data_IF_929430154055
#
_entry.id   IF_929430154055
#
_cell.length_a   1.000
_cell.length_b   1.000
_cell.length_c   1.000
_cell.angle_alpha   90.00
_cell.angle_beta   90.00
_cell.angle_gamma   90.00
#
_symmetry.space_group_name_H-M   'P 1'
#
loop_
_entity.id
_entity.type
_entity.pdbx_description
1 polymer ?
#
# COMPACT_ATOMS: atom_id res chain seq x y z
N UNK A 1 -40.78 9.36 -18.01
CA UNK A 1 -39.38 9.68 -17.03
C UNK A 1 -38.52 8.82 -16.58
N UNK A 2 -37.41 8.91 -17.63
CA UNK A 2 -36.23 7.88 -17.64
C UNK A 2 -35.83 8.30 -15.98
N UNK A 3 -34.69 7.23 -15.82
CA UNK A 3 -34.03 7.30 -14.57
C UNK A 3 -32.94 8.32 -14.52
N UNK A 4 -32.91 9.12 -13.27
CA UNK A 4 -32.04 10.54 -13.01
C UNK A 4 -30.33 9.86 -12.83
N UNK A 5 -29.77 10.32 -13.06
CA UNK A 5 -27.95 9.69 -12.68
C UNK A 5 -27.68 10.00 -11.44
N UNK A 6 -27.32 9.30 -10.70
CA UNK A 6 -27.12 8.81 -9.40
C UNK A 6 -25.09 8.94 -9.06
N UNK A 7 -25.16 9.16 -7.92
CA UNK A 7 -23.95 9.43 -7.13
C UNK A 7 -23.07 8.23 -7.72
N UNK A 8 -22.19 8.07 -8.15
CA UNK A 8 -20.75 7.01 -8.00
C UNK A 8 -20.16 6.91 -6.81
N UNK A 9 -19.53 5.76 -6.62
CA UNK A 9 -18.60 6.00 -5.91
C UNK A 9 -17.03 6.08 -6.09
N UNK A 10 -16.21 7.10 -5.73
CA UNK A 10 -14.59 7.23 -6.23
C UNK A 10 -14.00 5.82 -5.70
N UNK A 11 -13.89 5.26 -5.42
CA UNK A 11 -13.36 4.32 -4.49
C UNK A 11 -14.08 2.61 -5.32
N UNK A 12 -12.60 1.86 -5.07
CA UNK A 12 -13.09 0.29 -5.56
C UNK A 12 -12.32 -0.25 -4.07
N UNK A 13 -12.77 -1.57 -3.59
CA UNK A 13 -12.49 -2.05 -2.78
C UNK A 13 -11.27 -3.42 -3.43
N UNK A 14 -10.40 -4.47 -2.87
CA UNK A 14 -9.47 -4.87 -3.33
C UNK A 14 -10.41 -6.55 -3.24
N UNK A 15 -9.93 -7.08 -4.74
CA UNK A 15 -10.50 -7.86 -4.84
C UNK A 15 -11.20 -9.11 -3.64
N UNK A 16 -9.48 -9.65 -3.52
CA UNK A 16 -9.51 -10.30 -1.95
C UNK A 16 -9.39 -9.85 -0.80
N UNK A 17 -9.66 -9.42 -0.20
CA UNK A 17 -9.40 -8.38 1.00
C UNK A 17 -8.57 -9.14 2.43
N UNK A 18 -8.78 -10.27 2.36
CA UNK A 18 -7.54 -10.80 3.87
C UNK A 18 -6.35 -11.54 2.75
N UNK A 19 -5.91 -11.36 1.54
CA UNK A 19 -4.40 -11.13 0.89
C UNK A 19 -3.08 -10.69 2.15
N UNK A 20 -2.70 -11.43 2.85
CA UNK A 20 -1.58 -11.02 3.79
C UNK A 20 -0.49 -10.20 3.48
N UNK A 21 0.34 -10.08 2.48
CA UNK A 21 1.15 -9.38 1.01
C UNK A 21 0.38 -7.94 1.24
N UNK A 22 -0.64 -8.04 0.08
CA UNK A 22 -1.49 -6.77 0.49
C UNK A 22 -1.85 -5.56 1.37
N UNK A 23 -2.22 -6.44 2.66
CA UNK A 23 -2.43 -5.75 4.02
C UNK A 23 -1.18 -5.65 4.14
N UNK A 24 -0.04 -5.99 4.34
CA UNK A 24 1.19 -5.61 4.28
C UNK A 24 1.45 -4.36 3.65
N UNK A 25 1.59 -3.86 2.16
CA UNK A 25 1.79 -3.07 1.41
C UNK A 25 0.92 -2.08 1.58
N UNK A 26 -0.19 -2.24 1.79
CA UNK A 26 -1.21 -0.95 2.32
C UNK A 26 -0.70 -0.80 3.48
N UNK A 27 -0.90 -1.16 4.86
CA UNK A 27 -0.16 -1.11 5.99
C UNK A 27 1.38 -0.07 5.90
N UNK A 28 2.32 -0.35 5.04
CA UNK A 28 3.60 0.14 5.26
C UNK A 28 3.20 1.92 4.36
N UNK A 29 2.63 1.95 2.99
CA UNK A 29 1.90 2.84 2.45
C UNK A 29 1.18 3.74 3.34
N UNK A 30 0.35 3.06 3.78
CA UNK A 30 -0.50 4.14 5.09
C UNK A 30 0.30 4.77 6.12
N UNK A 31 1.09 3.89 6.77
CA UNK A 31 2.35 4.72 7.74
C UNK A 31 2.81 5.41 7.21
N UNK A 32 3.70 5.11 6.63
CA UNK A 32 4.81 6.18 5.86
C UNK A 32 4.16 7.40 5.12
N UNK A 33 3.04 7.26 4.47
CA UNK A 33 2.19 8.53 3.90
C UNK A 33 1.49 9.45 5.34
N UNK A 34 1.04 8.96 6.24
CA UNK A 34 -0.08 8.54 7.55
C UNK A 34 -1.63 9.64 6.95
N UNK A 35 -1.58 8.24 6.32
CA UNK A 35 -3.41 8.24 5.57
C UNK A 35 -4.43 7.68 7.13
N UNK A 36 -5.14 8.30 7.49
CA UNK A 36 -6.27 8.32 8.34
C UNK A 36 -7.34 6.58 7.70
N UNK A 37 -7.49 6.32 6.60
CA UNK A 37 -8.26 5.32 6.58
C UNK A 37 -7.72 4.38 5.03
N UNK A 38 -7.27 3.03 5.08
CA UNK A 38 -7.38 2.83 3.72
C UNK A 38 -8.05 3.04 2.49
N UNK A 39 -9.08 3.57 3.19
CA UNK A 39 -10.16 4.20 1.93
C UNK A 39 -9.70 5.41 0.95
N UNK A 40 -8.58 6.06 1.98
CA UNK A 40 -7.57 7.06 0.76
C UNK A 40 -6.53 6.48 0.18
N UNK A 41 -6.05 5.27 0.10
CA UNK A 41 -5.34 5.10 -0.19
C UNK A 41 -6.10 4.15 -1.45
N UNK A 42 -7.18 3.49 -1.67
CA UNK A 42 -8.20 2.81 -2.51
C UNK A 42 -8.61 4.02 -3.14
N UNK A 43 -8.81 5.22 -2.95
CA UNK A 43 -8.80 6.61 -3.29
C UNK A 43 -8.36 6.50 -5.12
N UNK A 44 -6.88 6.85 -4.22
CA UNK A 44 -5.60 6.91 -5.28
C UNK A 44 -5.26 5.91 -5.94
N UNK A 45 -5.51 4.37 -5.30
CA UNK A 45 -5.71 3.06 -6.62
C UNK A 45 -6.48 3.58 -7.51
N UNK A 46 -7.68 3.92 -7.11
CA UNK A 46 -8.73 3.71 -8.46
C UNK A 46 -8.86 4.75 -9.20
N UNK A 47 -7.83 5.70 -8.87
CA UNK A 47 -7.55 7.26 -9.62
C UNK A 47 -6.52 6.80 -10.71
N UNK A 48 -5.36 6.17 -10.31
CA UNK A 48 -3.93 5.90 -10.73
C UNK A 48 -4.56 4.55 -12.09
N UNK A 49 -5.69 3.54 -11.64
CA UNK A 49 -6.56 2.40 -12.77
C UNK A 49 -7.14 3.47 -13.83
N UNK A 50 -7.45 4.42 -13.13
CA UNK A 50 -8.40 5.43 -14.29
C UNK A 50 -7.39 6.03 -15.44
N UNK A 51 -6.61 6.64 -15.03
CA UNK A 51 -5.20 7.24 -15.52
C UNK A 51 -4.46 5.78 -16.16
N UNK A 52 -3.91 4.82 -16.04
CA UNK A 52 -3.80 3.65 -16.91
C UNK A 52 -4.93 3.20 -17.86
N UNK A 53 -6.05 3.57 -17.66
CA UNK A 53 -6.87 3.06 -18.49
C UNK A 53 -6.92 3.84 -19.46
N UNK A 54 -7.18 5.17 -19.57
CA UNK A 54 -6.66 6.77 -20.36
C UNK A 54 -5.69 6.08 -21.39
N UNK A 55 -4.47 6.09 -20.83
CA UNK A 55 -3.27 5.90 -21.30
C UNK A 55 -3.57 4.68 -22.11
N UNK A 56 -3.52 3.67 -21.79
CA UNK A 56 -4.10 2.35 -22.45
C UNK A 56 -5.14 2.51 -23.82
N UNK A 57 -5.89 3.21 -23.24
CA UNK A 57 -7.16 3.36 -24.61
C UNK A 57 -6.42 4.49 -25.61
N UNK A 58 -5.78 5.11 -25.49
CA UNK A 58 -5.16 6.30 -26.34
C UNK A 58 -3.76 5.67 -27.56
N UNK A 59 -3.64 4.48 -26.67
CA UNK A 59 -2.37 3.44 -27.19
C UNK A 59 -3.06 2.58 -28.33
N UNK A 60 -4.55 2.58 -28.31
CA UNK A 60 -4.84 1.61 -29.32
C UNK A 60 -5.80 2.19 -29.87
N UNK A 61 -5.96 3.53 -29.78
CA UNK A 61 -6.31 4.62 -30.81
C UNK A 61 -5.21 4.70 -32.27
N UNK A 62 -6.54 5.24 -33.32
CA UNK A 62 -5.29 5.71 -34.38
C UNK A 62 -4.46 6.57 -34.13
N UNK A 63 -3.49 6.82 -35.04
CA UNK A 63 -2.24 8.26 -34.92
C UNK A 63 -3.11 9.68 -34.76
N UNK A 64 -4.10 9.85 -36.67
CA UNK A 64 -4.98 10.87 -36.45
C UNK A 64 -5.56 11.38 -35.22
N UNK A 65 -6.51 10.31 -34.07
CA UNK A 65 -6.93 10.87 -32.99
C UNK A 65 -5.84 11.11 -32.11
N UNK A 66 -5.19 10.19 -31.50
CA UNK A 66 -4.03 10.24 -30.59
C UNK A 66 -3.14 11.62 -30.38
N UNK A 67 -2.62 11.57 -31.64
CA UNK A 67 -1.90 13.28 -31.38
C UNK A 67 -2.99 14.62 -31.16
N UNK A 68 -4.34 14.22 -31.31
CA UNK A 68 -5.28 15.72 -30.59
C UNK A 68 -5.65 14.91 -28.94
N UNK A 69 -5.98 14.24 -28.68
CA UNK A 69 -5.99 13.68 -27.25
C UNK A 69 -4.84 13.74 -26.46
N UNK A 70 -3.34 12.89 -26.69
CA UNK A 70 -2.51 12.51 -26.07
C UNK A 70 -2.21 13.92 -25.22
N UNK A 71 -1.83 15.25 -25.52
CA UNK A 71 -1.03 16.00 -25.31
C UNK A 71 -2.16 16.98 -23.98
N UNK A 72 -3.62 16.54 -24.71
CA UNK A 72 -4.83 16.74 -23.41
C UNK A 72 -4.00 16.19 -22.39
N UNK A 73 -4.05 14.79 -22.11
CA UNK A 73 -3.52 14.04 -20.83
C UNK A 73 -2.77 14.25 -20.54
N UNK A 74 -1.52 14.60 -21.26
CA UNK A 74 0.05 14.84 -20.76
C UNK A 74 -0.04 16.37 -20.07
N UNK A 75 -0.70 17.34 -20.73
CA UNK A 75 -0.60 18.52 -20.06
C UNK A 75 -1.17 18.14 -18.42
N UNK A 76 -2.53 18.01 -18.68
CA UNK A 76 -3.01 17.47 -17.67
C UNK A 76 -2.36 16.95 -16.13
N UNK A 77 -1.40 15.62 -16.63
CA UNK A 77 -0.47 15.42 -15.56
C UNK A 77 0.61 15.98 -15.47
N UNK A 78 1.47 16.55 -16.32
CA UNK A 78 2.64 17.71 -16.37
C UNK A 78 2.09 18.84 -14.93
N UNK A 79 0.91 19.48 -15.71
CA UNK A 79 0.20 20.55 -14.71
C UNK A 79 0.43 19.95 -13.32
N UNK A 80 -0.01 18.72 -12.90
CA UNK A 80 -0.06 18.32 -11.55
C UNK A 80 1.39 18.10 -10.82
N UNK A 81 2.58 17.56 -11.58
CA UNK A 81 3.51 17.37 -11.48
C UNK A 81 3.85 15.56 -11.18
N UNK A 82 2.50 14.96 -11.93
CA UNK A 82 2.70 13.41 -11.85
C UNK A 82 4.03 12.88 -12.78
N UNK A 83 4.43 13.72 -13.99
CA UNK A 83 5.16 13.51 -15.09
C UNK A 83 6.09 14.75 -15.97
N UNK A 84 6.57 14.37 -16.72
CA UNK A 84 7.57 15.72 -16.89
C UNK A 84 7.12 15.73 -18.52
N UNK A 85 6.97 16.84 -18.56
CA UNK A 85 6.70 17.74 -20.20
C UNK A 85 7.36 16.94 -21.28
N UNK A 86 8.27 16.07 -21.63
CA UNK A 86 9.09 15.45 -21.81
C UNK A 86 8.29 13.98 -21.86
N UNK A 87 7.96 13.69 -21.41
CA UNK A 87 7.70 12.08 -21.00
C UNK A 87 6.80 11.49 -22.17
N UNK A 88 6.70 10.38 -22.18
CA UNK A 88 5.62 9.32 -23.13
C UNK A 88 4.54 8.93 -22.45
N UNK A 89 3.70 8.15 -23.34
CA UNK A 89 1.96 7.44 -22.95
C UNK A 89 2.83 6.46 -21.53
N UNK A 90 4.16 5.61 -22.36
CA UNK A 90 4.64 4.51 -21.34
C UNK A 90 4.63 5.17 -20.32
N UNK A 91 4.93 6.11 -19.58
CA UNK A 91 5.92 6.54 -18.59
C UNK A 91 4.68 6.13 -17.44
N UNK A 92 3.67 7.17 -18.20
CA UNK A 92 2.22 7.06 -17.38
C UNK A 92 2.00 5.58 -17.00
N UNK A 93 2.21 4.36 -17.93
CA UNK A 93 1.74 2.85 -17.39
C UNK A 93 2.51 2.97 -16.19
N UNK A 94 3.94 3.53 -16.03
CA UNK A 94 5.12 3.29 -15.01
C UNK A 94 4.04 3.59 -13.68
N UNK A 95 3.54 4.92 -13.58
CA UNK A 95 3.13 5.30 -12.55
C UNK A 95 2.90 4.40 -11.48
N UNK A 96 3.22 4.74 -10.20
CA UNK A 96 3.27 3.79 -9.11
C UNK A 96 1.96 4.99 -8.31
N UNK A 97 2.10 4.54 -7.20
CA UNK A 97 0.74 5.05 -5.70
C UNK A 97 1.34 5.89 -5.32
N UNK A 98 2.46 5.97 -4.91
CA UNK A 98 3.19 6.49 -4.30
C UNK A 98 3.42 7.81 -4.79
N UNK A 99 3.54 7.95 -6.21
CA UNK A 99 3.33 9.35 -6.86
C UNK A 99 2.43 10.10 -6.79
N UNK A 100 1.52 9.51 -6.81
CA UNK A 100 0.32 10.32 -6.57
C UNK A 100 0.01 10.54 -4.98
N UNK A 101 0.65 9.76 -4.12
CA UNK A 101 0.26 10.30 -2.81
C UNK A 101 1.48 11.04 -2.12
N UNK A 102 2.49 11.50 -3.25
CA UNK A 102 3.50 12.23 -2.70
C UNK A 102 3.12 13.94 -3.21
N UNK A 103 1.97 13.53 -4.42
CA UNK A 103 1.04 14.84 -4.56
C UNK A 103 0.33 15.72 -4.24
N UNK A 104 0.42 15.27 -2.76
CA UNK A 104 -0.84 15.26 -2.00
C UNK A 104 -0.39 16.77 -1.17
N UNK A 105 -1.08 17.80 -0.72
CA UNK A 105 -0.84 18.82 0.15
C UNK A 105 -0.22 18.15 1.54
N UNK A 106 -0.86 17.51 2.22
CA UNK A 106 0.12 16.62 3.84
C UNK A 106 1.47 16.06 2.93
N UNK A 107 1.44 15.92 2.61
CA UNK A 107 3.23 15.17 1.69
C UNK A 107 3.84 16.30 1.42
N UNK A 108 3.79 17.40 0.66
CA UNK A 108 4.08 18.17 0.18
C UNK A 108 4.69 19.38 1.55
N UNK A 109 3.50 19.64 2.20
CA UNK A 109 3.56 20.99 3.73
C UNK A 109 4.74 19.33 4.24
N UNK A 110 4.56 18.15 4.56
CA UNK A 110 5.43 17.78 5.52
C UNK A 110 6.96 17.89 4.84
N UNK A 111 7.43 17.70 3.59
CA UNK A 111 8.81 18.12 2.91
C UNK A 111 9.09 19.00 3.14
N UNK A 112 8.17 20.05 3.27
CA UNK A 112 8.67 21.65 2.66
C UNK A 112 8.62 22.01 4.16
N UNK A 113 7.96 22.13 5.04
CA UNK A 113 8.25 22.94 6.49
C UNK A 113 8.94 21.74 7.59
N UNK A 114 9.35 20.65 7.07
CA UNK A 114 9.79 19.53 7.99
C UNK A 114 8.96 19.37 9.24
N UNK A 115 8.10 18.74 9.13
CA UNK A 115 7.49 18.22 10.51
C UNK A 115 7.78 16.87 10.69
N UNK A 116 8.35 16.33 12.03
CA UNK A 116 8.34 15.39 13.05
C UNK A 116 7.42 14.28 12.18
N UNK A 117 6.31 14.67 11.68
CA UNK A 117 5.71 12.93 11.36
C UNK A 117 4.55 13.79 10.29
N UNK A 118 3.74 12.98 9.47
CA UNK A 118 3.07 13.28 8.66
C UNK A 118 1.86 13.28 8.84
N UNK A 119 1.50 13.30 10.55
CA UNK A 119 0.02 13.17 11.00
C UNK A 119 0.51 15.02 11.72
N UNK A 120 1.27 15.44 12.17
CA UNK A 120 1.15 16.51 12.53
C UNK A 120 0.97 17.85 10.88
N UNK A 121 1.66 17.26 10.37
CA UNK A 121 1.52 18.12 8.83
C UNK A 121 0.10 17.90 8.33
N UNK A 122 -0.48 16.70 8.88
CA UNK A 122 -2.12 16.55 8.45
C UNK A 122 -2.99 17.79 9.87
N UNK A 123 -2.21 17.52 10.96
CA UNK A 123 -2.88 18.70 12.02
C UNK A 123 -3.24 19.86 11.32
N UNK A 124 -1.80 20.53 11.35
CA UNK A 124 -1.71 21.72 10.52
C UNK A 124 -2.59 22.13 9.47
N UNK A 125 -2.85 21.46 8.30
CA UNK A 125 -3.88 21.82 7.53
C UNK A 125 -5.37 21.71 7.70
N UNK A 126 -5.57 20.35 8.48
CA UNK A 126 -7.32 20.63 8.68
C UNK A 126 -7.60 21.65 9.86
N UNK A 127 -6.91 22.43 11.01
CA UNK A 127 -6.72 23.44 11.63
C UNK A 127 -7.06 24.43 10.95
N UNK A 128 -6.55 24.54 9.76
CA UNK A 128 -6.13 25.86 9.03
C UNK A 128 -4.94 26.62 8.34
N UNK A 129 -3.89 26.13 9.36
CA UNK A 129 -2.65 27.13 9.92
C UNK A 129 -1.83 26.94 7.92
N UNK A 130 -2.30 26.60 7.36
CA UNK A 130 -1.72 26.67 5.75
C UNK A 130 -2.08 27.20 4.80
N UNK A 131 -1.21 28.19 4.18
CA UNK A 131 -1.86 28.87 3.25
C UNK A 131 -1.56 28.12 1.82
N UNK A 132 -2.41 28.19 0.37
CA UNK A 132 -1.63 28.29 -0.61
C UNK A 132 -1.89 29.50 -1.27
N UNK A 133 -0.85 30.48 -1.88
CA UNK A 133 -0.90 32.14 -2.36
C UNK A 133 -1.66 32.41 -1.21
N UNK A 134 -3.34 33.07 -1.03
CA UNK A 134 -3.63 34.06 0.05
C UNK A 134 -4.70 33.10 0.27
N UNK A 135 -5.19 31.96 -0.26
CA UNK A 135 -6.23 30.93 0.66
C UNK A 135 -6.35 29.88 1.28
N UNK A 136 -6.90 29.94 2.61
CA UNK A 136 -6.64 28.54 3.31
C UNK A 136 -6.75 27.61 2.96
N UNK A 137 -6.36 26.30 3.04
CA UNK A 137 -6.56 25.04 2.27
C UNK A 137 -6.58 24.07 3.49
N UNK A 138 -7.85 23.57 3.95
CA UNK A 138 -7.93 22.84 5.05
C UNK A 138 -8.03 21.38 4.30
N UNK A 139 -8.06 20.61 3.53
CA UNK A 139 -8.27 19.21 2.58
C UNK A 139 -6.75 19.06 2.34
N UNK A 140 -6.16 17.69 3.42
CA UNK A 140 -4.92 17.08 3.53
C UNK A 140 -5.31 16.37 2.15
N UNK A 141 -5.79 16.11 1.34
CA UNK A 141 -6.57 15.10 0.24
C UNK A 141 -6.17 16.17 -0.85
N UNK A 142 -5.94 17.22 -0.94
CA UNK A 142 -6.02 18.09 -2.17
C UNK A 142 -4.60 17.91 -2.54
N UNK A 143 -4.92 17.65 -3.84
CA UNK A 143 -3.26 17.66 -5.37
C UNK A 143 -3.27 18.93 -5.69
N UNK A 144 -1.69 19.07 -5.10
CA UNK A 144 -1.59 20.56 -5.11
C UNK A 144 -0.23 20.31 -6.58
N UNK A 145 -0.56 21.26 -7.71
CA UNK A 145 0.31 21.82 -8.72
C UNK A 145 1.35 22.25 -8.82
N UNK A 146 2.13 22.31 -9.51
CA UNK A 146 3.40 22.89 -9.40
C UNK A 146 3.55 24.13 -9.68
N UNK A 147 2.68 24.55 -10.09
CA UNK A 147 2.57 26.68 -10.05
C UNK A 147 2.16 26.72 -8.35
N UNK A 148 1.41 25.90 -7.67
CA UNK A 148 0.97 26.13 -6.38
C UNK A 148 2.18 26.01 -5.39
N UNK A 149 3.00 25.14 -5.44
CA UNK A 149 4.56 24.55 -4.90
C UNK A 149 5.18 25.69 -4.04
N UNK A 150 5.59 26.85 -4.37
CA UNK A 150 6.13 27.90 -4.03
C UNK A 150 5.23 28.68 -3.14
N UNK A 151 4.17 28.75 -3.45
CA UNK A 151 3.35 29.34 -3.03
C UNK A 151 2.79 29.31 -1.39
N UNK A 152 3.30 27.77 -1.38
CA UNK A 152 2.71 27.37 0.21
C UNK A 152 3.39 27.75 1.74
N UNK A 153 2.37 28.71 2.19
CA UNK A 153 2.78 29.18 3.39
C UNK A 153 2.55 28.93 4.47
N UNK A 154 2.62 29.09 5.53
CA UNK A 154 2.27 29.13 7.42
C UNK A 154 1.26 30.48 7.34
N UNK A 155 -0.06 30.56 7.94
CA UNK A 155 -0.24 31.25 8.24
C UNK A 155 0.38 32.19 9.75
N UNK A 156 0.54 33.42 9.60
CA UNK A 156 1.53 34.25 10.58
C UNK A 156 0.89 34.16 12.23
N UNK A 157 -0.08 33.70 12.45
CA UNK A 157 -0.60 33.60 13.55
C UNK A 157 -0.60 32.16 14.28
N UNK A 158 -0.04 31.11 13.35
CA UNK A 158 0.18 29.74 13.64
C UNK A 158 1.11 29.43 14.52
N UNK A 159 0.45 28.78 16.14
CA UNK A 159 1.61 28.04 16.84
C UNK A 159 2.66 27.60 16.06
N UNK A 160 2.41 26.64 14.93
CA UNK A 160 3.35 25.72 14.51
C UNK A 160 4.82 26.40 13.98
N UNK A 161 4.76 28.34 13.67
CA UNK A 161 5.36 28.69 13.53
C UNK A 161 6.87 28.83 14.57
N UNK A 162 6.11 28.88 15.92
CA UNK A 162 6.81 28.76 16.78
C UNK A 162 7.23 27.44 16.81
N UNK A 163 6.78 26.69 17.33
CA UNK A 163 7.43 25.26 17.63
C UNK A 163 8.29 25.14 16.09
N UNK A 164 8.37 25.27 14.66
CA UNK A 164 8.95 24.87 13.98
C UNK A 164 10.38 25.88 14.01
N UNK A 165 10.05 27.25 14.23
CA UNK A 165 11.38 27.87 14.96
C UNK A 165 11.98 27.81 16.07
N UNK A 166 11.72 26.77 17.43
CA UNK A 166 12.22 25.87 17.99
C UNK A 166 12.73 24.95 17.90
N UNK A 167 14.52 24.86 17.66
CA UNK A 167 14.78 23.44 17.33
C UNK A 167 15.05 22.74 18.74
N UNK A 168 14.28 21.52 18.56
CA UNK A 168 14.63 19.71 19.42
C UNK A 168 15.22 20.01 20.73
N UNK A 169 15.37 20.78 21.67
CA UNK A 169 16.20 21.01 22.49
C UNK A 169 15.14 19.98 23.80
N UNK A 170 13.69 19.91 23.42
CA UNK A 170 12.87 19.39 24.71
C UNK A 170 12.17 18.15 24.29
N UNK A 171 12.57 17.14 23.40
CA UNK A 171 11.77 16.30 23.39
C UNK A 171 12.79 14.90 23.42
N UNK A 172 13.55 14.79 24.43
CA UNK A 172 13.80 13.77 25.22
C UNK A 172 12.21 13.21 25.77
N UNK A 173 12.00 12.20 24.82
CA UNK A 173 10.65 11.07 25.30
C UNK A 173 10.78 10.13 24.38
N UNK A 174 12.10 9.45 24.42
CA UNK A 174 12.07 8.26 23.96
C UNK A 174 12.57 7.55 25.30
N UNK A 175 11.48 7.33 25.57
CA UNK A 175 10.96 5.87 26.84
C UNK A 175 11.56 4.75 25.96
N UNK A 176 12.92 4.00 26.58
CA UNK A 176 13.63 2.62 26.41
C UNK A 176 12.95 2.04 25.62
N UNK A 177 11.62 1.60 26.17
CA UNK A 177 10.74 0.59 26.39
C UNK A 177 10.35 -0.37 24.67
N UNK A 178 10.84 0.75 23.30
CA UNK A 178 10.74 -0.04 22.17
C UNK A 178 11.77 -0.73 21.22
N UNK A 179 12.50 -0.63 22.20
CA UNK A 179 13.95 -1.20 20.88
C UNK A 179 14.65 -2.55 22.16
N UNK A 180 13.54 -3.54 22.06
CA UNK A 180 14.01 -4.83 22.15
C UNK A 180 13.02 -5.84 21.05
N UNK A 181 12.99 -5.74 19.62
CA UNK A 181 13.55 -6.98 18.93
C UNK A 181 14.52 -6.89 18.22
N UNK A 182 15.53 -6.96 18.78
CA UNK A 182 16.69 -7.36 17.84
C UNK A 182 17.10 -8.74 17.73
N UNK A 183 16.43 -9.22 16.11
CA UNK A 183 16.79 -10.74 16.02
C UNK A 183 18.61 -10.77 15.72
N UNK A 184 19.42 -11.36 16.66
CA UNK A 184 20.90 -11.61 16.71
C UNK A 184 21.15 -12.75 15.75
N UNK A 185 20.94 -12.23 14.39
CA UNK A 185 22.11 -13.46 13.59
C UNK A 185 23.39 -12.94 13.59
N UNK A 186 23.85 -14.37 13.71
CA UNK A 186 25.51 -14.41 13.24
C UNK A 186 26.09 -15.68 14.58
N UNK A 187 27.12 -16.76 13.91
CA UNK A 187 27.51 -17.15 12.28
C UNK A 187 27.74 -18.73 12.42
N UNK A 188 27.06 -19.50 11.76
CA UNK A 188 27.95 -20.79 10.88
C UNK A 188 29.24 -21.00 11.68
N UNK A 189 29.72 -22.16 12.37
CA UNK A 189 31.35 -22.62 11.51
C UNK A 189 31.17 -24.33 12.38
N UNK A 190 31.99 -24.88 11.51
CA UNK A 190 31.72 -26.57 10.73
C UNK A 190 32.46 -27.35 11.90
N UNK A 191 32.42 -28.50 11.49
CA UNK A 191 32.47 -29.81 12.19
C UNK A 191 33.73 -30.13 12.65
N UNK A 192 33.92 -31.16 13.47
CA UNK A 192 34.86 -32.30 14.29
C UNK A 192 34.88 -33.04 15.02
N UNK A 193 34.52 -34.51 14.53
CA UNK A 193 34.77 -35.42 15.49
C UNK A 193 34.36 -36.15 16.94
N UNK A 194 34.14 -37.37 17.26
CA UNK A 194 33.48 -37.97 18.52
C UNK A 194 34.71 -38.55 19.02
N UNK A 195 35.46 -39.03 19.67
CA UNK A 195 34.21 -40.20 20.60
C UNK A 195 33.97 -39.99 22.19
N UNK A 196 32.84 -40.84 22.62
CA UNK A 196 32.45 -42.12 23.49
C UNK A 196 32.71 -41.61 25.29
N UNK A 197 32.07 -41.88 26.19
CA UNK A 197 31.93 -43.26 27.11
C UNK A 197 30.81 -42.86 27.91
N UNK A 198 29.60 -44.05 28.07
CA UNK A 198 28.99 -44.59 28.95
C UNK A 198 27.80 -44.00 30.02
N UNK A 199 26.55 -44.96 29.83
CA UNK A 199 25.91 -45.42 30.70
C UNK A 199 25.40 -44.69 32.27
N UNK A 200 24.34 -44.42 32.39
CA UNK A 200 23.55 -45.38 33.16
C UNK A 200 22.18 -44.57 33.42
N UNK A 201 21.03 -45.10 33.84
CA UNK A 201 19.62 -45.07 33.84
C UNK A 201 19.32 -44.51 35.12
N UNK A 202 18.65 -43.64 35.41
CA UNK A 202 16.89 -43.16 36.41
C UNK A 202 17.21 -43.67 37.72
N UNK A 203 16.52 -42.93 38.64
CA UNK A 203 15.26 -43.16 38.82
C UNK A 203 14.11 -41.11 38.64
N UNK A 204 13.09 -41.26 38.63
CA UNK A 204 11.74 -40.31 38.76
C UNK A 204 11.62 -40.18 40.31
N UNK A 205 10.36 -38.83 41.18
CA UNK A 205 9.67 -38.51 42.06
C UNK A 205 8.83 -37.26 41.66
N UNK A 206 7.74 -37.75 41.67
CA UNK A 206 6.07 -36.99 41.84
C UNK A 206 6.12 -35.93 42.19
N UNK A 207 5.05 -35.18 41.84
CA UNK A 207 4.16 -34.18 42.75
C UNK A 207 2.95 -33.66 41.98
N UNK A 208 1.54 -34.59 42.13
CA UNK A 208 -0.09 -34.12 42.48
C UNK A 208 -0.25 -33.01 41.30
N UNK A 209 -1.67 -33.89 41.02
CA UNK A 209 -2.95 -33.89 40.41
C UNK A 209 -3.99 -32.74 41.48
N UNK A 210 -4.97 -32.16 40.40
CA UNK A 210 -5.72 -32.10 39.07
C UNK A 210 -6.89 -30.90 39.16
N UNK A 211 -8.03 -30.63 38.88
CA UNK A 211 -8.46 -31.35 37.31
C UNK A 211 -9.32 -30.12 36.05
N UNK A 212 -9.08 -31.25 34.58
CA UNK A 212 -9.76 -30.81 33.61
C UNK A 212 -11.48 -31.26 33.73
N UNK A 213 -12.19 -30.05 33.67
CA UNK A 213 -13.74 -30.27 33.01
C UNK A 213 -13.58 -31.12 31.66
N UNK A 214 -14.09 -32.05 31.03
CA UNK A 214 -15.02 -32.64 30.46
C UNK A 214 -15.27 -31.78 28.78
N UNK A 215 -14.69 -32.50 27.28
CA UNK A 215 -15.53 -32.33 26.24
C UNK A 215 -15.48 -33.67 25.50
N UNK A 216 -16.47 -34.29 25.22
CA UNK A 216 -17.46 -35.29 24.49
C UNK A 216 -16.84 -35.56 22.83
N UNK A 217 -16.53 -36.48 22.95
CA UNK A 217 -15.84 -37.71 21.63
C UNK A 217 -16.89 -37.21 20.56
N UNK A 218 -16.44 -37.68 19.11
CA UNK A 218 -16.89 -38.08 17.81
C UNK A 218 -15.93 -38.94 17.68
N UNK A 219 -16.48 -40.13 17.08
CA UNK A 219 -15.27 -41.29 16.51
C UNK A 219 -14.57 -41.33 15.29
N UNK A 220 -13.84 -42.35 14.57
CA UNK A 220 -12.46 -42.66 13.83
C UNK A 220 -13.05 -43.73 13.01
N UNK A 221 -13.31 -43.49 11.48
CA UNK A 221 -13.87 -45.45 10.98
C UNK A 221 -12.96 -45.01 9.62
N UNK A 222 -11.97 -45.62 9.67
CA UNK A 222 -11.50 -46.47 8.24
C UNK A 222 -11.19 -46.14 7.16
N UNK A 223 -9.69 -46.42 6.68
CA UNK A 223 -9.45 -46.29 4.75
C UNK A 223 -9.46 -47.37 3.94
N UNK A 224 -10.23 -47.34 2.82
CA UNK A 224 -10.43 -48.24 1.74
C UNK A 224 -9.75 -47.91 0.30
N UNK A 225 -8.75 -48.27 0.14
CA UNK A 225 -8.02 -47.77 -1.64
C UNK A 225 -8.20 -47.58 -2.55
N UNK A 226 -7.64 -46.49 -3.18
CA UNK A 226 -8.36 -45.93 -4.42
C UNK A 226 -7.72 -47.12 -5.81
N UNK A 227 -8.78 -47.04 -7.09
CA UNK A 227 -8.19 -48.03 -8.27
C UNK A 227 -7.57 -46.91 -9.09
N UNK A 228 -6.43 -46.90 -9.81
CA UNK A 228 -6.29 -46.64 -11.02
C UNK A 228 -6.70 -46.85 -12.28
N UNK A 229 -7.51 -46.01 -12.94
CA UNK A 229 -8.26 -46.91 -14.55
C UNK A 229 -7.42 -45.44 -15.63
N UNK A 230 -7.25 -46.77 -16.50
CA UNK A 230 -6.05 -46.56 -17.58
C UNK A 230 -6.96 -45.86 -18.92
N UNK A 231 -6.14 -45.10 -19.53
CA UNK A 231 -6.88 -43.98 -20.72
C UNK A 231 -7.26 -44.92 -21.88
N UNK A 232 -8.03 -44.27 -22.71
CA UNK A 232 -8.65 -44.71 -23.87
C UNK A 232 -9.04 -43.36 -24.94
N UNK A 233 -8.51 -43.70 -26.04
CA UNK A 233 -7.89 -42.74 -27.11
C UNK A 233 -9.16 -41.58 -27.97
N UNK A 234 -8.99 -40.86 -28.49
CA UNK A 234 -10.01 -39.79 -29.02
C UNK A 234 -10.04 -40.53 -30.61
N UNK A 235 -10.63 -40.38 -31.59
CA UNK A 235 -11.10 -40.71 -32.71
C UNK A 235 -10.84 -39.19 -33.54
N UNK A 236 -9.93 -39.74 -34.28
CA UNK A 236 -9.31 -38.28 -35.89
C UNK A 236 -10.64 -38.67 -36.65
N UNK A 237 -11.06 -37.50 -36.92
CA UNK A 237 -12.48 -37.37 -37.93
C UNK A 237 -11.73 -37.14 -39.42
N UNK A 238 -11.47 -37.67 -40.44
CA UNK A 238 -10.89 -37.27 -41.55
C UNK A 238 -12.77 -36.85 -42.49
N UNK A 239 -12.15 -35.08 -42.61
CA UNK A 239 -13.34 -35.10 -43.72
C UNK A 239 -12.80 -35.58 -45.30
N UNK A 240 -13.42 -35.93 -45.81
CA UNK A 240 -13.57 -36.17 -47.71
C UNK A 240 -14.32 -35.27 -48.10
N UNK A 241 -13.66 -34.91 -49.14
CA UNK A 241 -14.62 -34.27 -50.30
C UNK A 241 -15.51 -34.44 -50.96
N UNK A 242 -16.39 -33.74 -51.39
CA UNK A 242 -17.55 -34.84 -51.86
C UNK A 242 -17.13 -34.64 -53.55
N UNK A 243 -18.63 -34.66 -54.95
CA UNK A 243 -17.86 -35.64 -56.50
C UNK A 243 -18.11 -34.65 -56.80
#
# INVERSE_FOLDING_TARGET
MGDTKNFRRVWKKPKRPFNFELKMEELKTVGTFGLKTKRELWKSRTELSRLRHQARSLLAVRQEVREKEEPILMHSLSRIGLVEDTATLDDVLNLEIENLLARRLQTIVFKKFFFKTPYQARQAISHGHILIGDRIVNRPSYVVKVEEEDNIKLTSESIFNKILSEPEAKSELGSPETENIGVSTEPVVEAKEEPVVEAKEEPVVEAKEEPVVEAKEEPVVEAKEEPVVEAKEEPVVEAKEEP
#
